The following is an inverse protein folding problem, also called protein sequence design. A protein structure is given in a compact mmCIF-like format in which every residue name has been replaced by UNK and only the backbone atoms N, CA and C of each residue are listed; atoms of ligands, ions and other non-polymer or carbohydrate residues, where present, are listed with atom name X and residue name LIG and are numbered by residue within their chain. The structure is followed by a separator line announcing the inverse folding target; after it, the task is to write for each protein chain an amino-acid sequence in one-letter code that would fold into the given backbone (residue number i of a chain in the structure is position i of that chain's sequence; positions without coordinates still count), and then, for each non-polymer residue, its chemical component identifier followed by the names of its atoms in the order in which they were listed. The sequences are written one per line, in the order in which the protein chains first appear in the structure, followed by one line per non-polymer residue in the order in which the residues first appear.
data_IF_403095272066
#
_entry.id   IF_403095272066
#
_cell.length_a   1.000
_cell.length_b   1.000
_cell.length_c   1.000
_cell.angle_alpha   90.00
_cell.angle_beta   90.00
_cell.angle_gamma   90.00
#
_symmetry.space_group_name_H-M   'P 1'
#
loop_
_entity.id
_entity.type
_entity.pdbx_description
1 polymer ?
#
# COMPACT_ATOMS: atom_id res chain seq x y z
N UNK A 1 -43.58 10.53 -0.82
CA UNK A 1 -42.14 9.53 -0.94
C UNK A 1 -41.24 10.20 -0.72
N UNK A 2 -40.97 10.29 0.30
CA UNK A 2 -39.19 11.61 0.52
C UNK A 2 -37.87 11.16 0.30
N UNK A 3 -37.11 10.94 -0.36
CA UNK A 3 -36.16 10.75 -0.80
C UNK A 3 -35.29 11.29 -0.17
N UNK A 4 -34.66 10.50 1.18
CA UNK A 4 -33.86 11.11 1.60
C UNK A 4 -32.37 10.74 1.10
N UNK A 5 -31.73 11.72 0.03
CA UNK A 5 -30.44 11.62 -0.57
C UNK A 5 -29.90 12.09 1.10
N UNK A 6 -29.03 10.29 1.83
CA UNK A 6 -27.78 10.91 2.62
C UNK A 6 -26.34 11.44 1.61
N UNK A 7 -26.54 12.42 2.34
CA UNK A 7 -24.98 13.73 1.70
C UNK A 7 -24.03 12.57 2.28
N UNK A 8 -23.40 11.98 1.76
CA UNK A 8 -21.80 11.06 2.05
C UNK A 8 -21.27 12.11 1.17
N UNK A 9 -20.98 12.65 2.48
CA UNK A 9 -19.65 13.83 2.42
C UNK A 9 -18.24 12.96 1.57
N UNK A 10 -18.09 13.33 0.44
CA UNK A 10 -16.95 12.91 -0.38
C UNK A 10 -16.07 13.44 0.82
N UNK A 11 -15.25 12.83 1.69
CA UNK A 11 -14.11 13.23 1.79
C UNK A 11 -13.19 13.46 0.91
N UNK A 12 -12.34 13.90 1.11
CA UNK A 12 -11.33 14.26 0.31
C UNK A 12 -10.42 12.84 0.78
N UNK A 13 -10.59 11.97 -0.12
CA UNK A 13 -10.04 10.79 -0.22
C UNK A 13 -8.63 10.08 0.18
N UNK A 14 -7.89 11.40 0.01
CA UNK A 14 -6.46 11.60 0.92
C UNK A 14 -5.81 13.29 0.52
N UNK A 15 -4.93 13.38 2.05
CA UNK A 15 -4.14 15.17 1.84
C UNK A 15 -3.55 14.87 0.41
N UNK A 16 -3.26 16.48 0.56
CA UNK A 16 -2.33 17.00 -0.75
C UNK A 16 -1.05 16.61 0.00
N UNK A 17 -0.29 15.89 -0.63
CA UNK A 17 1.22 14.64 -0.19
C UNK A 17 2.11 16.15 -0.11
N UNK A 18 2.86 16.07 0.88
CA UNK A 18 4.12 17.32 1.61
C UNK A 18 5.15 16.49 0.72
N UNK A 19 5.49 15.42 0.57
CA UNK A 19 6.84 14.66 -0.04
C UNK A 19 6.04 14.37 -1.27
N UNK A 20 6.96 14.43 -1.77
CA UNK A 20 6.42 14.42 -3.71
C UNK A 20 8.03 13.94 -4.53
N UNK A 21 8.35 13.28 -5.26
CA UNK A 21 9.85 13.20 -6.04
C UNK A 21 9.50 12.56 -7.11
N UNK A 22 10.06 12.89 -8.50
CA UNK A 22 10.14 12.41 -10.14
C UNK A 22 11.00 11.17 -9.37
N UNK A 23 10.50 9.67 -10.20
CA UNK A 23 11.41 8.56 -10.00
C UNK A 23 11.34 7.90 -11.29
N UNK A 24 12.65 7.88 -11.88
CA UNK A 24 12.73 6.91 -13.52
C UNK A 24 13.04 5.73 -12.40
N UNK A 25 12.38 4.54 -13.16
CA UNK A 25 12.49 2.85 -13.37
C UNK A 25 14.05 2.47 -12.60
N UNK A 26 15.14 2.97 -13.09
CA UNK A 26 16.30 2.72 -12.50
C UNK A 26 17.19 2.92 -11.85
N UNK A 27 15.72 4.03 -10.61
CA UNK A 27 16.48 5.07 -9.72
C UNK A 27 15.39 4.42 -8.76
N UNK A 28 14.45 3.41 -9.26
CA UNK A 28 13.37 3.26 -8.38
C UNK A 28 14.03 1.84 -7.03
N UNK A 29 14.91 1.24 -6.86
CA UNK A 29 15.17 0.46 -5.78
C UNK A 29 15.97 1.46 -5.05
N UNK A 30 16.92 2.80 -5.40
CA UNK A 30 17.23 3.85 -4.38
C UNK A 30 16.37 4.30 -3.67
N UNK A 31 15.16 4.74 -4.54
CA UNK A 31 13.91 5.52 -3.89
C UNK A 31 13.70 4.41 -2.88
N UNK A 32 12.92 3.44 -3.27
CA UNK A 32 12.50 2.30 -2.11
C UNK A 32 13.24 2.59 -0.61
N UNK A 33 14.99 2.32 -0.71
CA UNK A 33 15.51 2.59 0.67
C UNK A 33 15.12 3.59 1.05
N UNK A 34 15.17 4.58 0.32
CA UNK A 34 14.95 6.28 1.07
C UNK A 34 13.40 5.90 1.75
N UNK A 35 12.43 5.29 1.26
CA UNK A 35 11.14 5.16 1.49
C UNK A 35 10.88 3.91 2.86
N UNK A 36 11.83 2.77 2.43
CA UNK A 36 12.07 2.18 4.03
C UNK A 36 12.37 2.69 5.15
N UNK A 37 13.13 4.12 4.91
CA UNK A 37 13.42 4.76 6.17
C UNK A 37 12.29 5.69 6.94
N UNK A 38 11.52 6.16 6.14
CA UNK A 38 10.27 6.56 6.36
C UNK A 38 9.03 5.62 7.12
N UNK A 39 9.09 4.43 7.00
CA UNK A 39 8.30 2.91 7.51
C UNK A 39 8.42 3.08 8.93
N UNK A 40 7.30 2.09 9.62
CA UNK A 40 7.35 1.74 10.89
C UNK A 40 6.83 0.44 10.39
N UNK A 41 7.78 -0.85 12.19
CA UNK A 41 6.31 -1.66 12.28
C UNK A 41 5.07 -1.08 12.77
N UNK A 42 4.34 -2.20 12.01
CA UNK A 42 2.72 -1.76 11.96
C UNK A 42 2.33 -0.74 11.18
N UNK A 43 2.70 -0.39 10.01
CA UNK A 43 2.38 0.44 9.13
C UNK A 43 1.37 -0.07 7.92
N UNK A 44 0.94 0.59 8.15
CA UNK A 44 -1.23 0.55 7.27
C UNK A 44 -0.72 1.49 5.74
N UNK A 45 -0.08 0.64 4.89
CA UNK A 45 0.56 1.65 3.94
C UNK A 45 -0.90 1.28 2.87
N UNK A 46 -1.25 2.61 2.46
CA UNK A 46 -2.67 2.91 1.83
C UNK A 46 -1.75 3.19 0.01
N UNK A 47 -1.81 2.26 -1.27
CA UNK A 47 -0.96 2.44 -2.40
C UNK A 47 -2.46 3.03 -3.26
N UNK A 48 -2.16 4.48 -3.71
CA UNK A 48 -3.10 5.04 -4.86
C UNK A 48 -2.41 5.36 -6.20
N UNK A 49 -3.10 5.22 -7.17
CA UNK A 49 -2.53 5.20 -7.90
C UNK A 49 -3.07 4.48 -9.21
N UNK A 50 -3.39 4.77 -10.75
CA UNK A 50 -4.48 4.14 -11.85
C UNK A 50 -3.54 2.64 -11.85
N UNK A 51 -4.38 2.02 -12.81
CA UNK A 51 -3.58 0.88 -13.09
C UNK A 51 -2.00 1.39 -14.29
N UNK A 52 -1.25 0.31 -13.94
CA UNK A 52 -0.11 0.88 -14.28
C UNK A 52 0.58 2.13 -14.01
N UNK A 53 0.38 2.33 -12.62
CA UNK A 53 1.06 3.38 -12.27
C UNK A 53 2.44 2.79 -11.43
N UNK A 54 2.43 1.44 -11.46
CA UNK A 54 3.88 1.06 -10.74
C UNK A 54 3.53 0.54 -9.07
N UNK A 55 2.33 0.41 -8.60
CA UNK A 55 2.12 -0.06 -7.39
C UNK A 55 2.72 -1.37 -6.76
N UNK A 56 2.61 -2.24 -7.18
CA UNK A 56 3.26 -3.68 -7.26
C UNK A 56 4.77 -3.66 -7.58
N UNK A 57 5.59 -2.81 -8.91
CA UNK A 57 6.49 -2.35 -8.73
C UNK A 57 7.10 -1.93 -7.76
N UNK A 58 6.55 -0.66 -7.05
CA UNK A 58 7.06 -0.36 -5.97
C UNK A 58 7.28 -1.10 -4.64
N UNK A 59 6.01 -1.81 -4.23
CA UNK A 59 6.04 -2.92 -2.96
C UNK A 59 7.14 -3.66 -3.36
N UNK A 60 7.29 -4.24 -4.68
CA UNK A 60 8.58 -5.31 -5.07
C UNK A 60 10.08 -4.63 -4.52
N UNK A 61 9.98 -3.29 -4.69
CA UNK A 61 11.31 -2.49 -4.31
C UNK A 61 11.27 -2.35 -2.78
N UNK A 62 10.42 -2.23 -2.18
CA UNK A 62 10.50 -1.89 -0.90
C UNK A 62 11.15 -3.14 -0.62
N UNK A 63 10.25 -4.10 -0.56
CA UNK A 63 10.41 -5.91 -0.20
C UNK A 63 11.86 -6.19 -0.12
N UNK A 64 12.41 -5.76 -1.86
CA UNK A 64 13.74 -6.12 -1.67
C UNK A 64 14.69 -5.24 -1.25
N UNK A 65 14.30 -4.10 -0.30
CA UNK A 65 15.03 -3.31 0.26
C UNK A 65 15.41 -3.80 1.39
N UNK A 66 13.99 -4.43 2.00
CA UNK A 66 13.65 -5.04 3.52
C UNK A 66 14.17 -6.12 3.35
N UNK A 67 15.23 -6.64 2.20
CA UNK A 67 15.81 -8.31 2.55
C UNK A 67 15.46 -9.34 2.15
N UNK A 68 13.60 -8.70 0.98
CA UNK A 68 12.94 -9.66 0.72
C UNK A 68 14.04 -10.31 -0.69
N UNK A 69 14.47 -11.73 -0.66
CA UNK A 69 15.02 -12.28 -2.02
C UNK A 69 13.82 -13.13 -3.18
N UNK A 70 12.28 -13.40 -2.41
CA UNK A 70 11.73 -13.93 -3.43
C UNK A 70 11.03 -13.20 -3.94
N UNK A 71 10.31 -13.79 -5.50
CA UNK A 71 9.26 -13.26 -6.25
C UNK A 71 8.15 -12.46 -5.44
N UNK A 72 8.22 -11.32 -5.48
CA UNK A 72 7.12 -10.40 -5.51
C UNK A 72 6.13 -10.74 -6.51
N UNK A 73 4.70 -10.74 -6.54
CA UNK A 73 3.70 -11.41 -7.45
C UNK A 73 2.16 -10.03 -7.04
N UNK A 74 1.83 -9.69 -8.56
CA UNK A 74 0.72 -8.78 -7.61
C UNK A 74 -0.55 -10.03 -7.60
N UNK A 75 -1.27 -9.22 -6.33
CA UNK A 75 -1.79 -9.77 -5.70
C UNK A 75 -3.32 -9.87 -6.83
N UNK A 76 -3.59 -9.33 -7.54
CA UNK A 76 -4.78 -9.17 -8.34
C UNK A 76 -5.60 -10.44 -8.56
N UNK A 77 -5.10 -11.75 -8.40
CA UNK A 77 -6.05 -12.78 -8.59
C UNK A 77 -6.01 -13.79 -7.21
N UNK A 78 -4.56 -13.46 -6.37
CA UNK A 78 -5.29 -14.20 -4.72
C UNK A 78 -5.46 -13.33 -3.97
N UNK A 79 -5.54 -11.84 -4.46
CA UNK A 79 -6.29 -11.04 -3.00
C UNK A 79 -5.17 -10.65 -2.34
N UNK A 80 -4.91 -11.42 -1.52
CA UNK A 80 -3.49 -11.23 -0.40
C UNK A 80 -2.26 -12.05 -0.46
N UNK A 81 -0.79 -11.75 -0.52
CA UNK A 81 0.12 -11.79 -0.50
C UNK A 81 1.24 -11.74 0.51
N UNK A 82 1.93 -13.00 1.24
CA UNK A 82 2.56 -12.70 2.35
C UNK A 82 3.91 -12.85 1.84
N UNK A 83 4.98 -12.17 2.38
CA UNK A 83 6.61 -11.96 2.15
C UNK A 83 6.96 -11.98 3.35
N UNK A 84 7.44 -13.31 3.89
CA UNK A 84 8.34 -13.36 5.24
C UNK A 84 10.00 -13.06 4.80
N UNK A 85 10.07 -11.62 6.10
CA UNK A 85 11.51 -10.92 5.69
C UNK A 85 12.34 -11.81 6.56
N UNK A 86 13.69 -11.76 6.22
CA UNK A 86 14.86 -12.10 7.05
C UNK A 86 14.97 -11.63 8.48
N UNK A 87 15.36 -12.10 9.52
CA UNK A 87 15.09 -12.03 10.92
C UNK A 87 16.26 -10.99 10.95
N UNK A 88 17.37 -10.95 10.02
CA UNK A 88 18.36 -9.53 10.75
C UNK A 88 17.85 -8.71 9.47
N UNK A 89 16.68 -8.38 9.22
CA UNK A 89 16.13 -6.88 8.51
C UNK A 89 16.53 -5.97 9.62
N UNK A 90 16.35 -4.91 9.19
CA UNK A 90 16.74 -3.02 9.64
C UNK A 90 15.32 -3.04 10.61
N UNK A 91 14.66 -3.76 10.80
CA UNK A 91 13.54 -3.86 12.02
C UNK A 91 13.53 -4.87 12.74
N UNK A 92 13.45 -4.28 13.95
CA UNK A 92 13.90 -4.98 15.54
C UNK A 92 12.40 -6.52 15.02
N UNK A 93 11.16 -5.91 15.48
CA UNK A 93 10.21 -6.32 15.10
C UNK A 93 9.38 -7.36 13.97
N UNK A 94 9.78 -6.45 13.02
CA UNK A 94 9.45 -6.66 11.41
C UNK A 94 9.69 -8.01 10.81
N UNK A 95 8.89 -9.22 10.80
CA UNK A 95 8.97 -10.77 10.37
C UNK A 95 7.79 -10.42 8.96
N UNK A 96 7.05 -10.05 8.45
CA UNK A 96 6.37 -10.03 7.28
C UNK A 96 5.71 -8.88 6.39
N UNK A 97 6.00 -8.51 5.21
CA UNK A 97 4.91 -7.77 4.43
C UNK A 97 3.89 -8.37 4.17
N UNK A 98 2.57 -8.18 3.86
CA UNK A 98 1.22 -8.43 3.75
C UNK A 98 1.08 -7.37 2.54
N UNK A 99 0.43 -7.89 1.12
CA UNK A 99 0.42 -7.04 0.06
C UNK A 99 -1.27 -6.96 -0.65
N UNK A 100 -2.07 -6.59 -0.22
CA UNK A 100 -3.40 -6.75 -0.84
C UNK A 100 -3.91 -5.76 -1.74
N UNK A 101 -4.78 -6.16 -2.42
CA UNK A 101 -4.91 -5.50 -4.11
C UNK A 101 -6.49 -5.45 -3.94
N UNK A 102 -7.59 -4.84 -3.67
CA UNK A 102 -8.50 -5.02 -3.68
C UNK A 102 -9.50 -4.36 -4.71
N UNK A 103 -8.59 -4.00 -5.77
CA UNK A 103 -9.37 -3.94 -7.32
C UNK A 103 -10.78 -4.51 -8.06
N UNK A 104 -10.71 -5.83 -7.66
CA UNK A 104 -11.72 -6.57 -7.77
C UNK A 104 -12.54 -7.02 -6.34
N UNK A 105 -12.63 -6.08 -5.67
CA UNK A 105 -13.92 -6.40 -4.56
C UNK A 105 -14.86 -5.79 -4.94
N UNK A 106 -16.06 -6.56 -4.80
CA UNK A 106 -17.68 -6.36 -5.14
C UNK A 106 -18.05 -5.74 -3.98
N UNK A 107 -17.86 -6.82 -2.70
CA UNK A 107 -18.55 -6.52 -1.71
C UNK A 107 -17.85 -6.91 -0.11
N UNK A 108 -18.24 -6.23 0.66
CA UNK A 108 -17.39 -6.25 1.73
C UNK A 108 -17.40 -8.00 2.95
N UNK A 109 -18.27 -8.49 2.76
CA UNK A 109 -18.26 -9.96 3.09
C UNK A 109 -16.89 -10.72 2.72
N UNK A 110 -16.57 -10.20 1.20
CA UNK A 110 -15.18 -11.38 0.62
C UNK A 110 -14.23 -10.68 1.59
N UNK A 111 -14.11 -9.62 1.96
CA UNK A 111 -13.04 -9.17 3.14
C UNK A 111 -13.08 -9.82 4.06
N UNK A 112 -14.08 -9.27 5.13
CA UNK A 112 -14.29 -10.02 6.00
C UNK A 112 -13.76 -11.40 6.04
N UNK A 113 -13.85 -12.19 5.27
CA UNK A 113 -13.13 -13.49 5.38
C UNK A 113 -11.48 -13.65 5.07
N UNK A 114 -11.29 -12.16 5.05
CA UNK A 114 -9.95 -11.92 4.76
C UNK A 114 -9.41 -12.28 6.30
N UNK A 115 -10.07 -12.23 7.30
CA UNK A 115 -9.15 -12.02 8.77
C UNK A 115 -7.91 -10.84 9.04
N UNK A 116 -8.24 -9.86 7.87
CA UNK A 116 -6.64 -8.89 8.05
C UNK A 116 -6.60 -8.55 9.40
N UNK A 117 -8.02 -8.16 10.40
CA UNK A 117 -7.57 -7.55 11.74
C UNK A 117 -6.45 -8.43 12.34
N UNK A 118 -6.20 -9.82 12.20
CA UNK A 118 -5.52 -10.73 12.79
C UNK A 118 -3.96 -10.61 12.08
N UNK A 119 -3.94 -9.94 11.52
CA UNK A 119 -3.13 -9.68 10.26
C UNK A 119 -2.15 -8.12 10.04
N UNK A 120 -3.00 -6.79 10.87
CA UNK A 120 -2.54 -6.25 10.97
C UNK A 120 -2.17 -5.66 12.71
N UNK A 121 -0.60 -5.89 12.49
CA UNK A 121 0.00 -6.06 13.74
C UNK A 121 1.10 -5.56 13.81
N UNK A 122 1.93 -5.30 15.21
CA UNK A 122 3.06 -4.46 15.00
C UNK A 122 4.22 -5.50 14.30
N UNK A 123 3.97 -6.79 13.93
CA UNK A 123 5.35 -7.32 12.86
C UNK A 123 5.19 -7.51 11.78
N UNK A 124 4.30 -6.59 11.26
CA UNK A 124 4.11 -6.14 9.73
C UNK A 124 3.77 -4.91 9.45
N UNK A 125 4.28 -4.96 8.07
CA UNK A 125 3.45 -3.80 7.47
C UNK A 125 2.82 -4.26 5.84
N UNK A 126 1.26 -3.27 5.82
CA UNK A 126 0.60 -3.71 5.41
C UNK A 126 0.62 -3.29 4.36
N UNK A 127 0.87 -3.36 2.79
CA UNK A 127 0.49 -2.73 1.34
C UNK A 127 -1.21 -3.12 1.27
N UNK A 128 -1.94 -1.96 1.02
CA UNK A 128 -3.16 -1.96 0.22
C UNK A 128 -3.40 -1.13 -1.43
N UNK A 129 -3.65 -1.78 -2.14
CA UNK A 129 -3.78 -1.55 -3.77
C UNK A 129 -5.19 -0.72 -3.17
N UNK A 130 -5.45 0.12 -4.51
CA UNK A 130 -7.10 -0.09 -4.13
C UNK A 130 -7.76 0.35 -3.58
N UNK A 131 -7.30 1.08 -2.11
CA UNK A 131 -7.48 1.09 -0.39
C UNK A 131 -9.25 1.96 -1.22
N UNK A 132 -9.44 2.55 -1.49
CA UNK A 132 -11.09 3.21 -1.90
C UNK A 132 -11.99 2.17 -2.01
N UNK A 133 -11.84 1.35 -2.51
CA UNK A 133 -12.54 -0.08 -2.73
C UNK A 133 -13.18 -1.08 -2.05
N UNK A 134 -12.53 -0.63 0.00
CA UNK A 134 -12.70 -0.86 1.23
C UNK A 134 -13.17 0.54 2.03
N UNK A 135 -13.64 1.03 1.91
CA UNK A 135 -13.46 2.51 2.65
C UNK A 135 -15.25 2.16 3.70
N UNK A 136 -15.38 0.86 3.61
CA UNK A 136 -16.47 0.76 4.85
C UNK A 136 -15.85 -0.09 6.04
N UNK A 137 -14.61 -0.22 5.61
CA UNK A 137 -13.37 -1.09 6.73
C UNK A 137 -13.23 -0.41 7.70
N UNK A 138 -13.11 -0.96 8.96
CA UNK A 138 -12.55 -0.35 9.49
C UNK A 138 -11.05 -0.02 10.07
N UNK A 139 -10.34 0.27 9.06
CA UNK A 139 -8.92 0.47 8.56
C UNK A 139 -8.40 1.58 8.14
N UNK A 140 -7.49 2.23 9.22
CA UNK A 140 -6.99 3.53 8.92
C UNK A 140 -5.73 3.36 8.35
N UNK A 141 -5.14 3.32 7.06
CA UNK A 141 -4.17 3.93 7.15
C UNK A 141 -3.05 5.09 7.68
N UNK A 142 -1.86 4.22 8.07
CA UNK A 142 -0.80 5.50 8.38
C UNK A 142 -0.16 6.17 7.85
N UNK A 143 0.37 5.53 6.66
CA UNK A 143 0.92 6.21 5.43
C UNK A 143 0.06 5.98 4.23
N UNK A 144 0.23 7.19 3.27
CA UNK A 144 -0.38 6.91 2.00
C UNK A 144 0.87 7.16 1.06
N UNK A 145 0.20 6.42 0.09
CA UNK A 145 1.49 6.80 -1.50
C UNK A 145 0.86 6.85 -2.57
N UNK A 146 0.80 7.93 -2.96
CA UNK A 146 0.44 8.53 -4.44
C UNK A 146 1.21 8.23 -5.74
N UNK A 147 0.89 7.32 -6.52
CA UNK A 147 2.06 6.90 -7.53
C UNK A 147 0.89 7.40 -9.08
N UNK A 148 1.76 8.83 -9.88
CA UNK A 148 1.32 9.49 -10.98
C UNK A 148 2.16 8.91 -11.75
N UNK A 149 1.64 7.89 -13.17
CA UNK A 149 2.41 7.48 -14.83
C UNK A 149 2.55 9.44 -15.21
N UNK A 150 3.89 9.35 -15.29
CA UNK A 150 4.30 10.51 -16.20
C UNK A 150 5.14 9.88 -17.45
N UNK A 151 5.54 9.29 -18.00
CA UNK A 151 5.80 8.55 -18.77
C UNK A 151 6.73 7.32 -19.02
N UNK A 152 6.50 6.17 -19.86
CA UNK A 152 6.98 4.75 -19.84
C UNK A 152 8.05 4.45 -18.33
N UNK A 153 9.29 5.66 -18.38
CA UNK A 153 10.23 5.17 -17.65
C UNK A 153 10.12 6.06 -16.48
N UNK A 154 9.18 7.04 -15.86
CA UNK A 154 9.03 7.59 -14.87
C UNK A 154 7.76 8.05 -14.12
N UNK A 155 7.70 8.18 -12.75
CA UNK A 155 6.66 8.31 -11.66
C UNK A 155 6.83 9.70 -11.22
N UNK A 156 5.97 9.81 -11.36
CA UNK A 156 5.28 11.08 -9.89
C UNK A 156 4.97 9.95 -8.47
N UNK A 157 5.60 10.30 -7.70
CA UNK A 157 5.61 9.43 -6.10
C UNK A 157 5.41 10.26 -4.93
N UNK A 158 3.92 10.47 -4.70
CA UNK A 158 4.13 11.20 -3.17
C UNK A 158 4.05 10.58 -2.01
N UNK A 159 4.09 10.85 -1.22
CA UNK A 159 3.83 9.99 0.34
C UNK A 159 3.95 10.99 1.54
N UNK A 160 2.88 10.48 2.41
CA UNK A 160 2.54 11.46 3.32
C UNK A 160 2.58 10.00 4.97
N UNK A 161 2.99 10.50 5.95
CA UNK A 161 2.40 9.85 6.92
C UNK A 161 1.38 10.78 7.76
N UNK A 162 0.67 9.82 7.99
CA UNK A 162 -0.63 10.35 8.62
C UNK A 162 -0.88 10.51 10.24
N UNK A 163 -0.07 10.29 10.73
CA UNK A 163 -0.02 9.69 12.47
C UNK A 163 0.99 10.59 13.26
#
# INVERSE_FOLDING_TARGET
MTITITNKTIRPIYPTMQKTKLVNLEELPLFARELVDDLREGDRVALIGEIGAGKTTLVKAIAKALGYEGMVKSPTFTILNEYKLPTDNDFAGLKKIIHADFYRFENLKDIQALDLESELNNETIFFAEWPERVDEMDWEPTVVIKMIWISPTVREIGWERLD
#
